data_IF_277084372920
#
_entry.id   IF_277084372920
#
_cell.length_a   1.000
_cell.length_b   1.000
_cell.length_c   1.000
_cell.angle_alpha   90.00
_cell.angle_beta   90.00
_cell.angle_gamma   90.00
#
_symmetry.space_group_name_H-M   'P 1'
#
loop_
_entity.id
_entity.type
_entity.pdbx_description
1 polymer ?
#
# COMPACT_ATOMS: atom_id res chain seq x y z
N UNK A 1 15.80 3.33 -33.32
CA UNK A 1 16.74 2.83 -32.49
C UNK A 1 16.33 3.62 -31.41
N UNK A 2 17.56 4.66 -31.70
CA UNK A 2 18.40 6.08 -30.53
C UNK A 2 17.18 6.54 -29.75
N UNK A 3 15.77 6.37 -30.20
CA UNK A 3 14.85 7.16 -28.83
C UNK A 3 14.44 6.16 -27.83
N UNK A 4 13.88 4.75 -28.02
CA UNK A 4 13.77 3.89 -27.34
C UNK A 4 15.02 3.80 -25.91
N UNK A 5 15.92 3.20 -26.16
CA UNK A 5 17.09 3.00 -25.55
C UNK A 5 17.04 4.46 -24.40
N UNK A 6 17.16 5.68 -24.84
CA UNK A 6 17.11 6.65 -23.96
C UNK A 6 16.00 6.55 -23.29
N UNK A 7 14.91 6.22 -23.65
CA UNK A 7 13.45 6.18 -23.18
C UNK A 7 13.39 5.54 -21.51
N UNK A 8 14.24 4.16 -22.00
CA UNK A 8 15.02 3.40 -21.10
C UNK A 8 15.52 3.85 -19.60
N UNK A 9 16.41 4.08 -20.18
CA UNK A 9 17.46 5.14 -19.25
C UNK A 9 17.05 5.56 -18.41
N UNK A 10 16.63 6.68 -19.01
CA UNK A 10 15.76 7.91 -18.35
C UNK A 10 14.59 7.36 -17.30
N UNK A 11 13.91 6.30 -17.81
CA UNK A 11 12.73 5.66 -16.58
C UNK A 11 13.47 5.16 -15.35
N UNK A 12 14.34 4.60 -15.81
CA UNK A 12 15.27 3.99 -15.00
C UNK A 12 15.92 4.85 -13.83
N UNK A 13 16.46 6.06 -14.17
CA UNK A 13 17.25 7.32 -13.62
C UNK A 13 15.42 8.01 -12.53
N UNK A 14 14.16 7.99 -13.50
CA UNK A 14 13.39 8.55 -12.90
C UNK A 14 12.83 7.72 -11.54
N UNK A 15 12.87 6.12 -11.73
CA UNK A 15 12.71 5.18 -10.56
C UNK A 15 13.32 5.47 -9.66
N UNK A 16 14.66 5.58 -9.65
CA UNK A 16 15.69 5.51 -8.68
C UNK A 16 15.66 6.52 -8.02
N UNK A 17 15.29 7.74 -8.36
CA UNK A 17 15.28 9.05 -7.90
C UNK A 17 13.73 9.02 -6.54
N UNK A 18 12.52 8.34 -7.44
CA UNK A 18 11.62 7.83 -6.90
C UNK A 18 11.50 7.21 -5.42
N UNK A 19 12.28 6.06 -5.73
CA UNK A 19 12.58 5.37 -4.23
C UNK A 19 13.60 5.82 -3.54
N UNK A 20 14.38 6.98 -3.99
CA UNK A 20 15.14 8.02 -3.11
C UNK A 20 14.39 8.82 -2.12
N UNK A 21 13.27 9.24 -2.39
CA UNK A 21 12.15 10.21 -2.20
C UNK A 21 11.33 9.55 -1.68
N UNK A 22 10.93 7.91 -1.52
CA UNK A 22 10.04 6.87 -0.92
C UNK A 22 11.08 7.01 0.47
N UNK A 23 11.80 6.69 0.54
CA UNK A 23 12.11 6.30 1.49
C UNK A 23 12.82 7.53 2.46
N UNK A 24 12.89 8.85 2.08
CA UNK A 24 12.98 10.15 2.73
C UNK A 24 11.54 10.38 3.25
N UNK A 25 10.61 10.30 2.30
CA UNK A 25 8.65 10.36 3.29
C UNK A 25 8.46 9.38 3.86
N UNK A 26 8.85 8.31 3.82
CA UNK A 26 8.63 7.35 5.00
C UNK A 26 9.40 7.20 6.21
N UNK A 27 10.44 7.79 6.24
CA UNK A 27 11.10 8.10 7.09
C UNK A 27 10.35 9.27 8.13
N UNK A 28 10.43 10.32 7.19
CA UNK A 28 9.59 11.74 7.74
C UNK A 28 8.45 11.11 8.28
N UNK A 29 7.93 10.68 7.67
CA UNK A 29 5.94 10.61 8.07
C UNK A 29 5.99 9.75 9.28
N UNK A 30 6.67 8.44 9.17
CA UNK A 30 7.31 8.18 10.27
C UNK A 30 7.52 8.43 11.63
N UNK A 31 8.57 9.74 12.02
CA UNK A 31 9.02 9.98 12.67
C UNK A 31 8.09 11.16 12.97
N UNK A 32 7.12 12.14 12.13
CA UNK A 32 5.59 13.28 12.62
C UNK A 32 4.82 12.63 11.39
N UNK A 33 3.95 12.02 11.69
CA UNK A 33 2.83 11.63 11.18
C UNK A 33 1.73 12.90 11.17
N UNK A 34 1.44 13.70 10.18
CA UNK A 34 0.42 14.51 10.08
C UNK A 34 -0.15 14.95 9.22
N UNK A 35 -1.52 14.96 8.69
CA UNK A 35 -2.22 15.33 7.74
C UNK A 35 -1.74 15.80 6.56
N UNK A 36 -1.11 17.10 6.87
CA UNK A 36 -0.26 17.68 5.71
C UNK A 36 0.81 17.19 4.97
N UNK A 37 1.56 15.58 5.76
CA UNK A 37 2.40 15.47 5.17
C UNK A 37 1.86 13.94 4.19
N UNK A 38 0.78 13.33 4.84
CA UNK A 38 0.26 12.17 4.80
C UNK A 38 -0.09 12.47 3.22
N UNK A 39 -1.24 14.01 2.84
CA UNK A 39 -1.70 14.57 1.46
C UNK A 39 -0.90 14.36 0.58
N UNK A 40 0.38 15.04 1.11
CA UNK A 40 1.28 15.69 -0.20
C UNK A 40 1.82 14.11 -0.87
N UNK A 41 2.18 13.26 0.47
CA UNK A 41 2.87 11.69 0.09
C UNK A 41 1.81 11.03 -1.40
N UNK A 42 0.24 11.08 -0.66
CA UNK A 42 -0.87 10.19 -1.68
C UNK A 42 -0.38 11.33 -2.85
N UNK A 43 -0.77 12.27 -2.87
CA UNK A 43 -1.25 13.28 -3.94
C UNK A 43 0.27 12.93 -4.84
N UNK A 44 1.98 12.75 -4.52
CA UNK A 44 2.65 12.64 -5.10
C UNK A 44 2.49 11.35 -5.70
N UNK A 45 2.22 9.81 -5.34
CA UNK A 45 1.91 8.43 -5.26
C UNK A 45 0.97 8.78 -6.43
N UNK A 46 0.11 8.93 -6.34
CA UNK A 46 -1.45 9.15 -6.81
C UNK A 46 -1.22 9.82 -8.25
N UNK A 47 -0.45 10.87 -8.16
CA UNK A 47 0.34 11.31 -9.72
C UNK A 47 1.31 10.65 -10.30
N UNK A 48 1.96 9.95 -10.02
CA UNK A 48 2.95 9.27 -9.87
C UNK A 48 1.94 8.05 -11.14
N UNK A 49 1.18 7.43 -10.45
CA UNK A 49 0.39 6.17 -10.82
C UNK A 49 -0.63 6.01 -11.77
N UNK A 50 -0.97 7.19 -11.84
CA UNK A 50 -2.05 7.94 -13.31
C UNK A 50 -0.80 8.27 -14.16
N UNK A 51 0.00 8.55 -13.88
CA UNK A 51 1.70 8.89 -15.43
C UNK A 51 1.45 7.53 -15.59
N UNK A 52 2.59 6.26 -15.25
CA UNK A 52 2.91 5.57 -15.52
C UNK A 52 1.28 4.14 -15.80
N UNK A 53 0.28 4.57 -15.23
CA UNK A 53 -0.58 3.63 -15.95
C UNK A 53 -1.18 4.27 -17.46
N UNK A 54 -1.12 5.66 -17.62
CA UNK A 54 -1.36 6.09 -18.95
C UNK A 54 -0.44 5.93 -19.66
N UNK A 55 1.31 5.70 -19.75
CA UNK A 55 2.32 5.18 -19.97
C UNK A 55 1.94 3.58 -20.90
N UNK A 56 1.90 2.97 -19.48
CA UNK A 56 1.29 1.82 -20.05
C UNK A 56 0.59 1.07 -20.83
N UNK A 57 -0.93 2.01 -20.61
CA UNK A 57 -1.94 1.64 -21.78
C UNK A 57 -1.69 2.39 -23.09
N UNK A 58 -1.14 3.73 -22.99
CA UNK A 58 -0.80 4.22 -24.21
C UNK A 58 0.55 3.09 -24.62
N UNK A 59 1.60 2.38 -24.21
CA UNK A 59 2.45 1.76 -24.75
C UNK A 59 1.76 0.19 -25.45
N UNK A 60 1.33 -0.44 -24.56
CA UNK A 60 0.31 -1.57 -24.58
C UNK A 60 -0.76 -1.39 -26.36
N UNK A 61 -1.40 -0.41 -26.13
CA UNK A 61 -1.61 -0.45 -27.38
C UNK A 61 -1.38 0.30 -28.50
N UNK A 62 0.18 1.06 -28.42
CA UNK A 62 0.74 1.01 -29.75
C UNK A 62 1.71 -0.17 -30.05
N UNK A 63 1.46 -1.19 -28.65
CA UNK A 63 2.15 -2.91 -29.40
C UNK A 63 1.51 -3.29 -29.69
N UNK A 64 0.18 -3.86 -29.42
CA UNK A 64 -0.81 -4.30 -30.28
C UNK A 64 -1.30 -3.93 -31.59
N UNK A 65 -0.87 -2.91 -32.09
CA UNK A 65 -0.82 -2.61 -33.25
C UNK A 65 0.61 -3.22 -34.43
N UNK A 66 1.23 -3.41 -33.55
CA UNK A 66 2.65 -3.51 -33.89
C UNK A 66 3.47 -4.77 -34.81
N UNK A 67 2.29 -5.83 -34.16
CA UNK A 67 2.56 -7.36 -35.15
C UNK A 67 2.35 -7.51 -36.35
N UNK A 68 1.34 -6.13 -36.76
CA UNK A 68 0.87 -6.18 -38.60
C UNK A 68 1.51 -5.24 -38.89
N UNK A 69 2.81 -4.21 -38.52
CA UNK A 69 3.48 -3.56 -39.14
C UNK A 69 4.82 -4.24 -39.20
N UNK A 70 5.65 -5.53 -38.39
CA UNK A 70 6.48 -6.31 -38.01
C UNK A 70 6.33 -6.92 -38.82
N UNK A 71 5.10 -8.19 -39.40
CA UNK A 71 4.96 -8.97 -40.20
C UNK A 71 5.03 -8.24 -41.62
N UNK A 72 4.39 -7.44 -41.68
CA UNK A 72 4.46 -6.88 -43.31
C UNK A 72 5.98 -6.06 -43.49
N UNK A 73 6.64 -5.34 -41.98
CA UNK A 73 8.18 -5.40 -42.43
C UNK A 73 9.17 -6.79 -42.77
N UNK A 74 8.69 -7.63 -41.97
CA UNK A 74 9.33 -9.46 -41.74
C UNK A 74 9.33 -9.81 -43.79
N UNK A 75 8.36 -9.68 -43.69
CA UNK A 75 8.43 -10.08 -45.53
C UNK A 75 9.06 -9.81 -46.66
N UNK A 76 9.37 -8.40 -46.34
CA UNK A 76 10.19 -6.93 -47.31
C UNK A 76 11.64 -7.16 -47.10
N UNK A 77 11.85 -7.68 -45.79
CA UNK A 77 13.38 -7.12 -45.11
C UNK A 77 14.62 -8.23 -45.73
N UNK A 78 13.74 -9.82 -46.09
CA UNK A 78 14.66 -10.76 -46.42
C UNK A 78 15.64 -10.92 -45.64
N UNK A 79 16.26 -10.44 -44.41
CA UNK A 79 17.20 -11.03 -43.26
C UNK A 79 17.86 -10.34 -42.30
N UNK A 80 17.02 -9.56 -42.12
CA UNK A 80 17.37 -8.22 -40.17
C UNK A 80 16.93 -9.01 -39.03
N UNK A 81 17.29 -9.96 -38.78
CA UNK A 81 17.02 -11.45 -38.04
C UNK A 81 17.38 -10.39 -36.42
N UNK A 82 18.33 -10.34 -36.43
CA UNK A 82 19.22 -9.94 -35.03
C UNK A 82 18.48 -8.63 -34.33
N UNK A 83 18.55 -7.08 -35.32
CA UNK A 83 18.18 -6.06 -35.01
C UNK A 83 16.65 -5.81 -34.69
N UNK A 84 15.79 -6.93 -34.98
CA UNK A 84 14.60 -7.23 -35.19
C UNK A 84 14.67 -7.65 -33.14
N UNK A 85 15.06 -8.33 -32.98
CA UNK A 85 15.28 -9.37 -31.95
C UNK A 85 15.54 -8.25 -31.10
N UNK A 86 16.71 -7.91 -31.08
CA UNK A 86 17.55 -6.87 -29.94
C UNK A 86 16.08 -5.42 -29.71
N UNK A 87 14.79 -5.16 -30.76
CA UNK A 87 14.05 -4.51 -30.78
C UNK A 87 12.56 -4.40 -29.68
N UNK A 88 12.53 -5.99 -29.97
CA UNK A 88 11.67 -6.65 -28.90
C UNK A 88 12.40 -6.85 -27.73
N UNK A 89 13.48 -7.56 -27.40
CA UNK A 89 13.85 -7.41 -26.14
C UNK A 89 14.21 -5.98 -25.01
N UNK A 90 14.00 -4.89 -25.78
CA UNK A 90 14.42 -3.53 -25.46
C UNK A 90 13.06 -3.07 -25.13
N UNK A 91 11.97 -3.33 -26.43
CA UNK A 91 10.57 -2.99 -25.85
C UNK A 91 10.01 -3.89 -24.57
N UNK A 92 10.65 -5.16 -24.44
CA UNK A 92 10.07 -6.04 -23.06
C UNK A 92 10.64 -5.53 -21.98
N UNK A 93 11.81 -4.92 -22.09
CA UNK A 93 12.84 -4.19 -20.97
C UNK A 93 11.52 -2.90 -20.48
N UNK A 94 11.53 -2.50 -21.82
CA UNK A 94 10.92 -1.13 -21.62
C UNK A 94 9.73 -0.86 -20.65
N UNK A 95 8.26 -2.21 -20.98
CA UNK A 95 7.20 -2.23 -20.34
C UNK A 95 7.72 -3.41 -18.75
N UNK A 96 8.44 -4.02 -18.54
CA UNK A 96 8.98 -4.45 -17.90
C UNK A 96 9.78 -3.46 -16.51
N UNK A 97 10.12 -2.34 -17.07
CA UNK A 97 10.42 -0.97 -16.41
C UNK A 97 9.42 -0.52 -15.96
N UNK A 98 8.57 0.27 -16.52
CA UNK A 98 7.41 0.87 -16.49
C UNK A 98 6.28 -0.17 -15.51
N UNK A 99 6.31 -1.27 -15.30
CA UNK A 99 5.55 -1.68 -14.23
C UNK A 99 6.46 -2.09 -13.23
N UNK A 100 7.92 -2.38 -12.90
CA UNK A 100 8.33 -2.42 -11.98
C UNK A 100 8.33 -0.17 -10.93
N UNK A 101 8.33 0.32 -11.59
CA UNK A 101 8.14 1.61 -11.43
C UNK A 101 6.54 1.77 -10.86
N UNK A 102 5.75 1.23 -11.44
CA UNK A 102 4.39 1.19 -10.75
C UNK A 102 4.11 0.11 -9.46
N UNK A 103 4.77 -0.64 -9.01
CA UNK A 103 5.00 -1.76 -8.21
C UNK A 103 5.96 -0.62 -7.14
N UNK A 104 6.84 -0.04 -7.51
CA UNK A 104 7.21 0.64 -6.35
C UNK A 104 6.78 1.95 -6.05
N UNK A 105 5.90 2.65 -6.86
CA UNK A 105 4.97 3.64 -6.20
C UNK A 105 3.76 2.91 -5.33
N UNK A 106 3.39 1.96 -5.49
CA UNK A 106 2.43 0.99 -4.55
C UNK A 106 3.13 1.03 -3.25
N UNK A 107 4.73 0.41 -3.27
CA UNK A 107 5.38 0.08 -2.46
C UNK A 107 5.78 1.37 -1.26
N UNK A 108 5.44 2.41 -2.07
CA UNK A 108 5.16 3.93 -1.24
C UNK A 108 4.09 3.92 -0.30
N UNK A 109 3.09 3.61 -1.11
CA UNK A 109 1.80 3.85 -0.12
C UNK A 109 2.00 2.39 1.09
N UNK A 110 2.51 1.41 0.64
CA UNK A 110 2.67 0.08 1.67
C UNK A 110 3.41 0.64 2.61
N UNK A 111 4.23 1.36 2.61
CA UNK A 111 4.86 1.98 3.68
C UNK A 111 4.33 3.29 4.61
N UNK A 112 3.76 3.84 4.47
CA UNK A 112 2.81 4.87 4.08
C UNK A 112 1.10 3.95 5.54
N UNK A 113 0.81 3.05 4.63
CA UNK A 113 -0.02 2.51 5.35
C UNK A 113 0.69 1.55 6.75
N UNK A 114 1.67 0.98 6.44
CA UNK A 114 2.48 0.04 7.43
C UNK A 114 2.96 1.43 9.03
N UNK A 115 2.83 2.29 8.27
CA UNK A 115 3.34 3.35 9.72
C UNK A 115 2.14 3.63 9.96
N UNK A 116 0.79 4.28 9.53
CA UNK A 116 -0.72 4.49 9.85
C UNK A 116 -0.95 3.26 10.86
N UNK A 117 -0.50 2.14 10.57
CA UNK A 117 -0.79 0.66 10.75
C UNK A 117 0.06 0.64 12.55
N UNK A 118 1.34 1.70 12.53
CA UNK A 118 2.18 1.36 13.65
C UNK A 118 2.86 0.34 13.73
N UNK A 119 3.09 -0.35 12.22
CA UNK A 119 3.79 -1.58 11.90
C UNK A 119 3.31 -2.61 12.65
N UNK A 120 1.93 -2.64 13.49
CA UNK A 120 1.70 -3.37 14.58
C UNK A 120 0.89 -4.82 13.21
N UNK A 121 1.35 -5.85 13.65
CA UNK A 121 1.66 -7.32 12.04
C UNK A 121 -0.11 -7.54 12.37
N UNK A 122 -0.69 -7.19 13.64
CA UNK A 122 -2.03 -7.34 13.97
C UNK A 122 -2.99 -6.23 13.22
N UNK A 123 -2.84 -5.86 13.19
CA UNK A 123 -3.17 -4.42 12.36
C UNK A 123 -3.43 -4.74 10.76
N UNK A 124 -2.20 -5.02 10.35
CA UNK A 124 -1.89 -5.38 8.95
C UNK A 124 -2.61 -6.27 8.85
N UNK A 125 -2.38 -7.48 8.97
CA UNK A 125 -2.69 -8.71 8.76
C UNK A 125 -3.98 -8.50 7.88
N UNK A 126 -5.30 -8.73 9.32
CA UNK A 126 -6.50 -8.67 9.29
C UNK A 126 -6.95 -7.51 7.85
N UNK A 127 -6.25 -6.46 7.71
CA UNK A 127 -6.61 -5.35 6.52
C UNK A 127 -5.69 -6.16 5.47
N UNK A 128 -4.99 -6.96 5.46
CA UNK A 128 -4.28 -7.19 3.81
C UNK A 128 -5.46 -8.44 3.09
N UNK A 129 -5.08 -7.67 1.43
CA UNK A 129 -5.84 -8.25 0.78
C UNK A 129 -5.45 -8.24 -0.82
N UNK A 130 -5.30 -9.76 -1.46
CA UNK A 130 -4.67 -9.96 -2.75
C UNK A 130 -5.87 -9.77 -3.68
N UNK A 131 -5.91 -7.88 -3.77
CA UNK A 131 -6.64 -7.27 -4.71
C UNK A 131 -5.50 -6.36 -5.50
N UNK A 132 -6.41 -6.64 -7.18
CA UNK A 132 -5.51 -5.77 -8.19
C UNK A 132 -6.21 -4.47 -7.83
N UNK A 133 -5.49 -3.56 -7.29
CA UNK A 133 -5.67 -2.47 -6.59
C UNK A 133 -5.41 -1.60 -8.19
N UNK A 134 -6.67 -1.13 -9.05
CA UNK A 134 -6.65 -0.45 -10.17
C UNK A 134 -6.96 0.98 -9.68
N UNK A 135 -6.15 2.17 -10.04
CA UNK A 135 -6.29 3.26 -9.34
C UNK A 135 -7.96 3.63 -9.52
N UNK A 136 -8.75 4.17 -9.11
CA UNK A 136 -9.66 4.61 -9.43
C UNK A 136 -9.88 5.54 -10.77
N UNK A 137 -10.66 5.90 -11.85
CA UNK A 137 -10.45 7.07 -12.50
C UNK A 137 -11.62 7.80 -12.65
N UNK A 138 -11.97 9.79 -13.38
CA UNK A 138 -12.93 10.15 -13.36
C UNK A 138 -13.25 10.63 -11.85
N UNK A 139 -14.53 10.60 -11.62
CA UNK A 139 -15.42 10.90 -10.63
C UNK A 139 -15.08 9.92 -9.36
N UNK A 140 -14.79 8.92 -9.73
CA UNK A 140 -14.28 8.15 -8.02
C UNK A 140 -13.03 8.63 -7.39
N UNK A 141 -11.91 8.80 -8.18
CA UNK A 141 -10.89 9.40 -7.75
C UNK A 141 -11.00 10.93 -7.18
N UNK A 142 -12.12 11.60 -7.51
CA UNK A 142 -12.62 12.89 -7.31
C UNK A 142 -12.92 12.82 -6.03
N UNK A 143 -14.02 11.77 -5.72
CA UNK A 143 -15.00 11.66 -4.62
C UNK A 143 -13.86 11.53 -3.31
N UNK A 144 -12.77 10.50 -3.83
CA UNK A 144 -12.11 9.88 -2.63
C UNK A 144 -11.01 11.09 -2.25
N UNK A 145 -10.34 11.98 -3.25
CA UNK A 145 -9.46 12.74 -2.74
C UNK A 145 -10.54 14.33 -2.20
N UNK A 146 -11.59 14.23 -2.69
CA UNK A 146 -12.13 15.47 -2.20
C UNK A 146 -12.06 14.79 -0.39
N UNK A 147 -12.83 14.09 0.15
CA UNK A 147 -13.08 13.08 1.13
C UNK A 147 -11.52 13.72 2.13
N UNK A 148 -10.80 13.27 1.59
CA UNK A 148 -9.15 13.06 1.97
C UNK A 148 -9.00 14.64 2.28
N UNK A 149 -9.07 15.15 1.39
CA UNK A 149 -8.34 16.71 1.57
C UNK A 149 -9.76 17.33 3.04
N UNK A 150 -10.76 17.25 2.56
CA UNK A 150 -11.26 17.99 3.77
C UNK A 150 -11.61 16.95 4.96
N UNK A 151 -11.26 15.93 5.24
CA UNK A 151 -11.06 15.21 6.39
C UNK A 151 -9.47 16.17 7.27
N UNK A 152 -8.28 16.34 6.32
CA UNK A 152 -7.36 16.49 6.60
C UNK A 152 -7.17 18.20 7.07
N UNK A 153 -7.61 18.75 6.05
CA UNK A 153 -8.33 20.41 6.64
C UNK A 153 -8.52 20.19 8.68
N UNK A 154 -9.19 19.63 8.77
CA UNK A 154 -9.16 19.77 10.00
C UNK A 154 -8.44 19.23 11.08
N UNK A 155 -7.37 18.53 10.63
CA UNK A 155 -6.34 17.83 11.62
C UNK A 155 -6.29 17.49 12.83
N UNK A 156 -7.72 16.12 12.53
CA UNK A 156 -8.23 15.33 13.39
C UNK A 156 -8.31 14.17 13.21
N UNK A 157 -8.23 14.09 11.61
CA UNK A 157 -7.94 12.35 11.38
C UNK A 157 -7.00 12.42 10.17
N UNK A 158 -6.21 11.26 10.27
CA UNK A 158 -5.09 10.61 8.94
C UNK A 158 -5.98 9.99 7.79
N UNK A 159 -6.24 9.79 7.06
CA UNK A 159 -7.24 9.58 5.71
C UNK A 159 -6.36 8.76 4.95
N UNK A 160 -6.30 7.79 4.62
CA UNK A 160 -5.33 6.83 3.91
C UNK A 160 -6.22 6.32 2.34
N UNK A 161 -5.68 6.29 1.50
CA UNK A 161 -6.56 6.34 0.23
C UNK A 161 -5.87 4.34 -0.38
N UNK A 162 -6.69 3.36 -0.29
CA UNK A 162 -6.59 2.16 -0.41
C UNK A 162 -6.19 1.73 -1.91
N UNK A 163 -6.56 2.96 -3.01
CA UNK A 163 -6.18 2.32 -3.97
C UNK A 163 -5.04 2.79 -4.52
N UNK A 164 -4.34 3.10 -3.34
CA UNK A 164 -2.44 3.80 -3.45
C UNK A 164 -1.39 2.80 -2.43
N UNK A 165 -2.35 1.40 -2.37
CA UNK A 165 -1.27 0.97 -1.76
C UNK A 165 -1.44 -0.65 -2.06
N UNK A 166 -1.18 -1.66 -1.57
CA UNK A 166 -1.26 -3.39 -1.69
C UNK A 166 -1.55 -3.91 -0.23
N UNK A 167 -1.02 -2.98 0.63
CA UNK A 167 -1.25 -3.81 2.15
C UNK A 167 -2.67 -3.39 3.16
N UNK A 168 -3.60 -2.76 1.92
CA UNK A 168 -5.07 -2.42 2.29
C UNK A 168 -6.08 -2.75 1.19
N UNK A 169 -6.95 -4.33 1.40
CA UNK A 169 -7.28 -4.88 0.27
C UNK A 169 -8.59 -4.18 0.85
N UNK A 170 -9.06 -3.68 1.40
CA UNK A 170 -11.15 -3.52 1.89
C UNK A 170 -11.11 -1.73 2.29
N UNK A 171 -12.23 -1.93 1.28
CA UNK A 171 -13.06 -0.17 1.11
C UNK A 171 -12.08 0.66 0.50
N UNK A 172 -12.46 1.37 0.10
CA UNK A 172 -12.11 2.66 -0.71
C UNK A 172 -10.48 3.95 0.26
N UNK A 173 -11.13 3.85 1.57
CA UNK A 173 -10.07 4.55 2.40
C UNK A 173 -10.31 3.97 4.06
N UNK A 174 -9.19 4.05 4.32
CA UNK A 174 -8.75 3.72 5.84
C UNK A 174 -8.64 4.90 7.01
N UNK A 175 -9.50 5.30 7.89
CA UNK A 175 -9.46 6.42 8.42
C UNK A 175 -8.91 6.17 9.77
N UNK A 176 -7.98 7.18 10.22
CA UNK A 176 -7.75 7.03 11.58
C UNK A 176 -7.61 8.22 12.71
N UNK A 177 -8.00 8.29 14.06
CA UNK A 177 -7.89 9.51 15.01
C UNK A 177 -6.47 10.08 15.13
N UNK A 178 -6.05 11.22 14.71
CA UNK A 178 -4.62 11.69 14.48
C UNK A 178 -3.99 11.39 15.75
N UNK A 179 -4.74 12.05 16.24
CA UNK A 179 -4.14 11.90 18.42
C UNK A 179 -3.84 10.67 18.72
N UNK A 180 -4.90 9.79 18.67
CA UNK A 180 -5.39 8.15 19.10
C UNK A 180 -4.81 6.81 18.24
N UNK A 181 -4.08 7.51 16.96
CA UNK A 181 -3.80 6.29 15.64
C UNK A 181 -3.49 4.87 16.16
N UNK A 182 -2.51 5.23 17.31
CA UNK A 182 -2.07 4.03 17.95
C UNK A 182 -2.62 3.48 18.98
N UNK A 183 -4.01 3.95 19.27
CA UNK A 183 -4.90 3.28 20.55
C UNK A 183 -5.80 2.89 19.87
N UNK A 184 -6.36 3.63 18.67
CA UNK A 184 -8.09 3.13 18.14
C UNK A 184 -7.78 2.20 17.12
N UNK A 185 -8.90 1.27 16.91
CA UNK A 185 -8.91 1.14 15.43
C UNK A 185 -9.45 1.71 14.15
N UNK A 186 -8.87 1.67 13.54
CA UNK A 186 -8.93 2.09 12.51
C UNK A 186 -10.50 1.79 11.95
N UNK A 187 -11.00 2.40 11.13
CA UNK A 187 -12.18 2.57 10.34
C UNK A 187 -12.27 2.53 8.74
N UNK A 188 -13.17 1.81 8.28
CA UNK A 188 -12.89 1.23 6.75
C UNK A 188 -13.96 1.35 5.94
N UNK A 189 -13.93 2.61 4.97
CA UNK A 189 -14.91 3.23 4.30
C UNK A 189 -14.93 2.64 2.53
N UNK A 190 -16.59 2.08 2.44
CA UNK A 190 -17.27 2.49 0.73
C UNK A 190 -17.28 3.75 0.47
N UNK A 191 -16.80 4.09 -0.48
CA UNK A 191 -17.21 5.48 -1.12
C UNK A 191 -18.23 5.04 -2.24
N UNK A 192 -19.07 5.58 -2.43
CA UNK A 192 -20.20 5.75 -3.99
C UNK A 192 -20.44 6.80 -4.53
N UNK A 193 -19.79 7.43 -5.83
CA UNK A 193 -19.83 8.42 -5.61
C UNK A 193 -21.06 8.41 -7.24
N UNK A 194 -21.95 9.21 -7.48
CA UNK A 194 -22.61 9.73 -8.48
C UNK A 194 -22.50 10.84 -8.98
N UNK A 195 -22.39 10.84 -9.92
CA UNK A 195 -22.39 12.75 -10.73
C UNK A 195 -24.09 12.85 -10.82
N UNK A 196 -24.77 13.89 -10.43
CA UNK A 196 -25.80 14.46 -10.83
C UNK A 196 -25.96 15.14 -12.17
N UNK A 197 -25.76 14.02 -12.94
CA UNK A 197 -25.83 14.56 -14.83
C UNK A 197 -24.90 13.77 -15.70
N UNK A 198 -24.79 13.89 -16.57
CA UNK A 198 -24.15 13.13 -17.50
C UNK A 198 -22.88 13.19 -17.62
N UNK A 199 -22.16 14.39 -17.41
CA UNK A 199 -20.59 14.90 -17.45
C UNK A 199 -19.76 15.22 -16.46
N UNK A 200 -18.79 14.93 -15.89
CA UNK A 200 -17.94 15.70 -15.47
C UNK A 200 -17.09 16.64 -15.67
N UNK A 201 -17.56 17.90 -15.13
CA UNK A 201 -17.26 19.19 -15.19
C UNK A 201 -16.87 19.37 -14.06
N UNK A 202 -15.75 20.94 -14.02
CA UNK A 202 -15.42 20.94 -12.81
C UNK A 202 -16.97 21.85 -12.10
N UNK A 203 -16.43 22.06 -11.25
CA UNK A 203 -17.82 22.36 -9.90
C UNK A 203 -19.55 21.66 -10.16
N UNK A 204 -19.34 20.75 -10.99
CA UNK A 204 -20.20 19.70 -10.80
C UNK A 204 -20.43 19.23 -9.18
N UNK A 205 -21.58 19.23 -8.67
CA UNK A 205 -22.05 18.20 -7.54
C UNK A 205 -22.18 16.68 -7.96
N UNK A 206 -21.31 16.09 -6.47
CA UNK A 206 -20.91 14.88 -6.39
C UNK A 206 -21.74 14.39 -5.14
N UNK A 207 -22.44 13.32 -5.29
CA UNK A 207 -23.46 13.09 -4.01
C UNK A 207 -22.13 12.03 -3.87
N UNK A 208 -21.68 11.82 -2.31
CA UNK A 208 -21.02 11.19 -1.84
C UNK A 208 -21.70 9.99 -0.74
N UNK A 209 -22.32 8.27 -1.66
CA UNK A 209 -22.86 7.62 -0.40
C UNK A 209 -21.38 6.84 0.29
N UNK A 210 -22.07 6.70 1.01
CA UNK A 210 -21.39 5.83 2.56
C UNK A 210 -21.96 4.15 1.98
N UNK A 211 -21.11 3.42 2.38
CA UNK A 211 -21.43 1.95 2.17
C UNK A 211 -20.97 1.01 3.56
N UNK A 212 -21.36 -0.01 4.17
CA UNK A 212 -20.79 -0.72 5.28
C UNK A 212 -20.41 -0.54 6.25
N UNK A 213 -21.46 0.20 6.89
CA UNK A 213 -21.00 0.59 8.81
C UNK A 213 -21.92 -0.03 9.53
N UNK A 214 -21.20 -1.61 9.52
CA UNK A 214 -21.57 -2.79 10.74
C UNK A 214 -20.40 -2.54 12.25
N UNK A 215 -20.85 -1.62 13.14
CA UNK A 215 -19.76 -1.17 14.44
C UNK A 215 -20.20 -2.10 14.79
N UNK A 216 -18.97 -3.14 15.31
CA UNK A 216 -18.63 -3.99 16.59
C UNK A 216 -18.12 -3.73 18.01
N UNK A 217 -17.71 -2.70 17.83
CA UNK A 217 -17.39 -2.05 18.74
C UNK A 217 -17.34 -0.54 18.85
N UNK A 218 -17.80 0.19 20.36
CA UNK A 218 -18.47 1.79 20.44
C UNK A 218 -16.89 2.87 19.61
N UNK A 219 -15.88 2.51 19.67
CA UNK A 219 -14.59 3.46 19.49
C UNK A 219 -14.94 3.45 18.08
N UNK A 220 -15.39 2.73 17.23
CA UNK A 220 -15.27 2.84 15.56
C UNK A 220 -16.73 3.29 14.99
N UNK A 221 -17.65 3.19 16.16
CA UNK A 221 -19.01 4.23 16.09
C UNK A 221 -18.61 5.47 16.38
N UNK A 222 -17.70 5.59 17.00
CA UNK A 222 -17.82 7.03 17.42
C UNK A 222 -16.62 7.67 17.14
N UNK A 223 -15.53 7.36 16.15
CA UNK A 223 -15.17 7.57 15.16
C UNK A 223 -15.62 7.71 13.85
N UNK A 224 -16.43 6.98 13.55
CA UNK A 224 -17.78 7.61 12.18
C UNK A 224 -18.21 8.35 12.42
N UNK A 225 -18.79 8.40 13.75
CA UNK A 225 -19.60 9.95 14.05
C UNK A 225 -19.22 11.00 13.81
N UNK A 226 -17.69 11.07 14.74
CA UNK A 226 -17.06 11.80 14.58
C UNK A 226 -16.89 12.49 13.15
N UNK A 227 -16.29 11.53 12.56
CA UNK A 227 -15.87 11.69 10.86
C UNK A 227 -17.04 12.56 9.80
N UNK A 228 -18.14 11.66 9.79
CA UNK A 228 -19.62 12.58 9.25
C UNK A 228 -19.56 13.55 9.95
N UNK A 229 -20.09 13.82 11.21
CA UNK A 229 -20.23 15.31 11.57
C UNK A 229 -19.08 16.11 11.28
N UNK A 230 -17.65 16.18 11.63
CA UNK A 230 -16.89 17.01 11.09
C UNK A 230 -17.10 17.28 9.49
N UNK A 231 -17.61 16.21 8.50
CA UNK A 231 -17.13 16.61 7.35
C UNK A 231 -18.54 17.54 6.23
N UNK A 232 -19.40 17.41 7.43
CA UNK A 232 -21.01 17.99 6.97
C UNK A 232 -21.68 17.02 5.97
N UNK A 233 -21.09 15.91 6.09
CA UNK A 233 -21.50 15.12 5.26
C UNK A 233 -23.06 14.32 5.75
N UNK A 234 -24.11 14.60 4.60
CA UNK A 234 -25.29 14.41 4.85
C UNK A 234 -25.54 13.06 4.66
N UNK A 235 -25.25 12.13 6.06
CA UNK A 235 -25.72 10.18 6.12
C UNK A 235 -27.13 10.49 5.40
N UNK A 236 -26.72 9.92 4.18
CA UNK A 236 -28.20 9.57 3.44
C UNK A 236 -28.48 8.14 4.00
N UNK A 237 -29.70 8.72 4.58
CA UNK A 237 -30.42 7.87 5.81
C UNK A 237 -30.20 6.37 4.91
N UNK A 238 -29.35 5.54 5.64
CA UNK A 238 -29.91 4.05 5.60
C UNK A 238 -31.57 3.79 5.82
N UNK A 239 -32.14 4.14 4.69
CA UNK A 239 -32.96 2.98 5.03
C UNK A 239 -32.60 1.58 4.73
N UNK A 240 -33.24 0.79 6.22
CA UNK A 240 -32.79 -0.40 6.03
C UNK A 240 -32.42 -1.40 5.04
N UNK A 241 -31.39 -1.24 4.82
CA UNK A 241 -30.50 -2.21 3.23
C UNK A 241 -30.86 -3.73 4.00
N UNK A 242 -32.13 -4.53 4.01
CA UNK A 242 -32.55 -5.58 3.94
C UNK A 242 -31.55 -7.11 3.44
N UNK A 243 -31.52 -7.72 3.82
CA UNK A 243 -29.58 -8.93 3.12
C UNK A 243 -29.60 -9.50 2.38
N UNK A 244 -28.87 -8.17 1.51
CA UNK A 244 -27.91 -8.80 0.46
C UNK A 244 -27.01 -7.63 0.28
N UNK A 245 -25.65 -7.42 1.20
CA UNK A 245 -24.63 -7.19 1.07
C UNK A 245 -23.95 -7.71 0.50
N UNK A 246 -22.81 -6.64 -0.46
CA UNK A 246 -22.44 -6.83 -1.63
C UNK A 246 -21.41 -8.08 -1.11
N UNK A 247 -20.68 -8.74 -1.50
CA UNK A 247 -19.39 -9.70 -1.36
C UNK A 247 -18.42 -8.49 -0.60
N UNK A 248 -18.14 -7.59 -0.91
CA UNK A 248 -17.42 -6.81 -0.38
C UNK A 248 -17.60 -6.10 0.93
N UNK A 249 -19.05 -5.80 0.89
CA UNK A 249 -19.56 -5.35 2.25
C UNK A 249 -19.64 -6.45 3.56
N UNK A 250 -19.26 -7.71 2.61
CA UNK A 250 -19.42 -9.26 3.37
C UNK A 250 -17.96 -8.78 3.87
N UNK A 251 -16.82 -8.92 3.26
CA UNK A 251 -15.54 -8.92 3.38
C UNK A 251 -14.85 -7.62 3.96
N UNK A 252 -15.30 -6.72 3.98
CA UNK A 252 -15.28 -5.26 5.17
C UNK A 252 -15.59 -5.57 6.59
N UNK A 253 -16.83 -6.69 6.90
CA UNK A 253 -17.13 -6.92 7.68
C UNK A 253 -16.54 -8.11 8.43
N UNK A 254 -16.24 -9.26 7.53
CA UNK A 254 -15.46 -10.42 8.31
C UNK A 254 -13.84 -9.89 8.94
N UNK A 255 -13.48 -8.39 8.48
CA UNK A 255 -11.88 -8.25 8.08
C UNK A 255 -11.85 -7.43 9.88
N UNK A 256 -12.95 -6.41 9.85
CA UNK A 256 -13.45 -5.63 10.72
C UNK A 256 -13.37 -6.42 12.08
N UNK A 257 -14.07 -7.51 12.50
CA UNK A 257 -14.23 -8.65 12.76
C UNK A 257 -12.84 -9.27 13.55
N UNK A 258 -12.05 -9.52 12.53
CA UNK A 258 -10.88 -10.20 12.73
C UNK A 258 -9.75 -9.58 13.17
N UNK A 259 -9.81 -7.66 12.93
CA UNK A 259 -9.31 -7.00 13.22
C UNK A 259 -9.22 -7.30 14.99
N UNK A 260 -10.90 -6.85 15.75
CA UNK A 260 -11.52 -6.48 16.71
C UNK A 260 -10.96 -7.82 17.52
N UNK A 261 -11.37 -9.22 16.91
CA UNK A 261 -10.58 -10.99 17.87
C UNK A 261 -9.08 -10.43 17.71
N UNK A 262 -8.29 -10.10 17.19
CA UNK A 262 -6.63 -9.90 17.17
C UNK A 262 -6.41 -9.22 18.24
N UNK A 263 -7.12 -7.82 18.37
CA UNK A 263 -6.81 -7.03 19.35
C UNK A 263 -6.88 -7.15 20.67
N UNK A 264 -8.56 -7.38 20.54
CA UNK A 264 -9.19 -8.25 21.86
C UNK A 264 -8.44 -9.19 22.39
N UNK A 265 -8.24 -10.44 21.72
CA UNK A 265 -8.10 -11.28 22.42
C UNK A 265 -6.30 -11.21 23.43
N UNK A 266 -6.57 -12.63 24.42
CA UNK A 266 -5.32 -12.63 24.83
C UNK A 266 -3.98 -13.10 23.42
N UNK A 267 -2.93 -12.32 23.95
CA UNK A 267 -1.57 -12.14 23.32
C UNK A 267 -1.02 -13.66 23.26
N UNK A 268 -1.79 -14.51 24.00
CA UNK A 268 -1.50 -16.21 23.97
C UNK A 268 -1.72 -17.01 23.05
N UNK A 269 -0.47 -17.00 21.91
CA UNK A 269 -0.30 -18.07 20.89
C UNK A 269 -0.60 -17.91 19.43
N UNK A 270 0.05 -16.98 18.82
CA UNK A 270 0.72 -17.17 17.52
C UNK A 270 1.44 -17.84 18.05
N UNK A 271 1.60 -19.73 17.91
CA UNK A 271 2.61 -20.02 17.81
C UNK A 271 3.24 -20.10 16.28
N UNK A 272 4.82 -19.79 17.07
CA UNK A 272 5.51 -18.82 15.45
C UNK A 272 6.13 -20.16 15.48
N UNK A 273 6.41 -20.82 14.29
CA UNK A 273 6.51 -21.46 13.41
C UNK A 273 8.53 -21.61 13.47
N UNK A 274 8.98 -22.55 14.07
CA UNK A 274 10.40 -22.67 14.42
C UNK A 274 11.42 -22.64 13.07
N UNK A 275 10.82 -22.78 11.94
CA UNK A 275 11.64 -22.09 10.62
C UNK A 275 11.34 -20.65 10.69
N UNK A 276 10.50 -20.02 10.38
CA UNK A 276 10.61 -18.50 10.49
C UNK A 276 11.40 -18.05 11.51
N UNK A 277 11.60 -18.61 12.92
CA UNK A 277 12.24 -18.32 14.51
C UNK A 277 13.73 -18.10 13.87
N UNK A 278 14.07 -19.61 12.65
CA UNK A 278 15.35 -20.12 12.51
C UNK A 278 15.76 -18.75 11.65
N UNK A 279 15.19 -18.30 10.61
CA UNK A 279 15.26 -17.64 9.55
C UNK A 279 15.29 -16.10 10.54
N UNK A 280 14.84 -15.86 11.11
CA UNK A 280 14.52 -14.45 11.96
C UNK A 280 15.55 -14.06 12.39
N UNK A 281 16.29 -15.25 13.32
CA UNK A 281 17.27 -15.11 13.56
C UNK A 281 18.52 -14.80 13.34
N UNK A 282 19.02 -16.09 12.07
CA UNK A 282 20.06 -15.71 10.80
C UNK A 282 20.35 -14.57 9.86
N UNK A 283 18.93 -13.95 10.36
CA UNK A 283 19.25 -12.83 9.10
C UNK A 283 19.69 -11.98 10.33
N UNK A 284 18.55 -11.47 11.47
CA UNK A 284 19.19 -10.81 12.48
C UNK A 284 20.82 -10.61 12.49
N UNK A 285 21.37 -11.83 13.01
CA UNK A 285 22.79 -12.46 13.18
C UNK A 285 23.38 -12.04 11.80
N UNK A 286 22.89 -12.15 10.52
CA UNK A 286 23.52 -11.44 9.66
C UNK A 286 23.81 -10.14 8.97
N UNK A 287 22.66 -9.69 9.51
CA UNK A 287 22.75 -7.88 9.09
C UNK A 287 23.52 -7.37 10.27
N UNK A 288 23.57 -8.08 11.73
CA UNK A 288 24.58 -7.38 12.82
C UNK A 288 26.33 -7.54 12.20
N UNK A 289 26.08 -8.35 11.11
CA UNK A 289 27.86 -8.83 10.31
C UNK A 289 27.69 -7.93 9.18
N UNK A 290 26.56 -7.74 8.63
CA UNK A 290 27.12 -6.68 7.09
C UNK A 290 26.02 -6.46 7.03
N UNK A 291 25.37 -4.90 7.87
CA UNK A 291 24.71 -4.07 7.90
C UNK A 291 23.23 -4.13 7.53
N UNK A 292 22.69 -5.28 6.46
CA UNK A 292 21.80 -5.81 6.01
C UNK A 292 21.36 -7.07 6.03
N UNK A 293 20.67 -7.86 6.16
CA UNK A 293 20.19 -9.40 5.70
C UNK A 293 18.90 -9.32 5.37
N UNK A 294 18.69 -10.42 4.69
CA UNK A 294 17.10 -10.70 4.50
C UNK A 294 16.97 -12.33 3.93
N UNK A 295 16.10 -13.41 4.65
CA UNK A 295 15.69 -14.12 4.20
C UNK A 295 14.25 -14.66 3.66
N UNK A 296 13.20 -15.58 3.45
CA UNK A 296 12.81 -15.64 2.41
C UNK A 296 12.26 -17.58 3.16
N UNK A 297 11.72 -17.87 4.30
CA UNK A 297 11.63 -18.87 4.74
C UNK A 297 10.45 -19.68 4.20
N UNK A 298 9.56 -19.27 3.35
CA UNK A 298 8.49 -19.55 2.33
C UNK A 298 8.09 -18.81 1.92
N UNK A 299 7.30 -19.43 0.72
CA UNK A 299 6.65 -18.78 -0.32
C UNK A 299 5.79 -17.81 -0.25
N UNK A 300 5.52 -16.08 0.12
CA UNK A 300 5.23 -14.94 0.65
C UNK A 300 5.40 -14.49 1.99
N UNK A 301 6.36 -14.92 2.55
CA UNK A 301 6.72 -14.49 3.67
C UNK A 301 8.71 -13.74 3.89
N UNK A 302 8.89 -12.49 3.54
CA UNK A 302 10.06 -12.21 3.47
C UNK A 302 10.42 -11.47 4.95
N UNK A 303 11.91 -11.94 5.65
CA UNK A 303 12.50 -11.46 6.72
C UNK A 303 13.35 -10.88 6.63
N UNK A 304 13.24 -9.56 6.51
CA UNK A 304 14.30 -8.41 6.85
C UNK A 304 15.17 -7.91 8.01
N UNK A 305 15.88 -7.56 8.09
CA UNK A 305 16.94 -6.82 9.07
C UNK A 305 17.92 -5.88 8.17
N UNK A 306 18.00 -4.50 9.17
CA UNK A 306 18.60 -3.72 9.12
C UNK A 306 19.50 -3.20 10.08
N UNK A 307 20.25 -3.16 10.16
CA UNK A 307 21.39 -2.68 11.34
C UNK A 307 22.04 -1.09 11.07
N UNK A 308 21.09 -0.24 12.37
CA UNK A 308 21.23 1.47 12.26
C UNK A 308 22.75 1.51 12.21
N UNK A 309 23.05 2.21 11.17
CA UNK A 309 24.72 2.91 11.61
C UNK A 309 24.74 3.73 12.54
N UNK A 310 23.55 4.12 13.18
CA UNK A 310 23.94 5.24 14.33
C UNK A 310 23.31 4.16 15.73
N UNK A 311 24.20 3.54 16.31
CA UNK A 311 23.55 2.99 17.91
C UNK A 311 24.81 2.46 18.21
N UNK A 312 24.33 1.84 19.49
CA UNK A 312 25.56 0.69 20.14
C UNK A 312 25.77 0.02 19.86
N UNK A 313 26.69 -1.08 19.44
CA UNK A 313 26.69 -1.65 18.48
C UNK A 313 27.44 -3.35 19.21
N UNK A 314 27.45 -2.61 20.52
CA UNK A 314 27.25 -4.20 21.20
C UNK A 314 26.48 -5.28 21.98
N UNK A 315 26.90 -6.13 22.13
CA UNK A 315 25.86 -7.21 22.48
C UNK A 315 24.54 -7.40 23.08
N UNK A 316 24.71 -6.15 23.77
CA UNK A 316 23.46 -5.64 24.88
C UNK A 316 22.05 -5.07 23.35
N UNK A 317 23.12 -4.62 22.54
CA UNK A 317 21.77 -3.92 21.49
C UNK A 317 20.72 -5.66 20.78
N UNK A 318 21.71 -6.35 20.63
CA UNK A 318 20.89 -7.79 20.59
C UNK A 318 20.44 -8.68 21.43
N UNK A 319 20.76 -8.38 22.69
CA UNK A 319 20.13 -8.64 24.06
C UNK A 319 18.94 -8.02 24.15
N UNK A 320 18.69 -6.63 23.82
CA UNK A 320 17.70 -6.64 24.17
C UNK A 320 16.59 -5.86 23.02
N UNK A 321 17.18 -6.33 21.07
CA UNK A 321 16.11 -6.72 20.52
C UNK A 321 14.87 -8.11 21.06
N UNK A 322 15.86 -8.85 21.19
CA UNK A 322 15.60 -10.23 21.32
C UNK A 322 14.45 -10.40 22.31
N UNK A 323 14.82 -9.19 23.76
CA UNK A 323 13.75 -9.13 24.75
C UNK A 323 12.83 -8.75 24.76
N UNK A 324 12.65 -8.10 23.57
CA UNK A 324 11.63 -7.39 23.07
C UNK A 324 10.93 -8.07 21.94
N UNK A 325 11.21 -8.71 20.99
CA UNK A 325 10.25 -9.71 20.45
C UNK A 325 9.81 -11.04 21.27
N UNK A 326 10.70 -11.22 22.60
CA UNK A 326 10.39 -11.99 24.02
C UNK A 326 9.04 -11.77 24.23
N UNK A 327 8.88 -10.73 24.50
CA UNK A 327 7.85 -8.99 25.20
C UNK A 327 6.30 -9.07 24.45
N UNK A 328 6.58 -9.34 22.96
CA UNK A 328 5.48 -8.81 21.64
C UNK A 328 4.95 -10.69 22.09
N UNK A 329 5.26 -11.66 22.19
CA UNK A 329 4.90 -12.89 22.59
C UNK A 329 5.69 -13.97 21.75
N UNK A 330 7.09 -13.59 21.15
CA UNK A 330 7.68 -14.80 20.76
C UNK A 330 8.51 -15.64 21.62
N UNK A 331 8.60 -17.18 21.66
CA UNK A 331 9.02 -18.10 23.15
C UNK A 331 10.65 -17.83 22.67
N UNK A 332 11.04 -17.45 24.52
CA UNK A 332 12.33 -17.97 24.69
C UNK A 332 12.73 -18.80 25.13
N UNK A 333 13.68 -19.30 24.00
CA UNK A 333 14.05 -20.79 23.81
C UNK A 333 14.87 -21.36 22.25
N UNK A 334 15.75 -21.12 21.90
CA UNK A 334 16.54 -21.54 20.85
C UNK A 334 17.75 -21.40 21.75
N UNK A 335 18.45 -23.57 21.10
CA UNK A 335 19.69 -23.59 21.49
C UNK A 335 20.91 -22.93 21.84
N UNK A 336 21.67 -22.54 23.01
CA UNK A 336 22.62 -22.06 23.08
C UNK A 336 24.12 -21.89 21.77
N UNK A 337 24.27 -21.23 20.88
CA UNK A 337 25.06 -20.82 20.28
C UNK A 337 26.51 -20.78 20.59
N UNK A 338 26.89 -22.02 20.66
CA UNK A 338 28.66 -22.17 20.37
C UNK A 338 28.80 -21.19 19.46
N UNK A 339 29.53 -19.95 19.90
CA UNK A 339 30.82 -18.98 19.11
C UNK A 339 31.37 -19.87 18.46
#
# INVERSE_FOLDING_TARGET
>A
MKGLGRQYWRLRDERHKAAILACRLADAFNSSATPELLDKAQHAIRAGLLDIENRLRSWRNRNQRRPRKIKALRIRAGGGSSLIGDHIALCGAHEESLEEFRQLLRQCGDALAWTLLSFDPRRIFPLYGTRTHHLNTGVGIAAATHVIIEAHKTGKFLVLDNDLTRCIGIGDLTIFRADARRQELPYSLELKARLQGVEFIAGAEVSVDFGGTVFENSSQAQLHADFVQVLGLKIGAEEGSSPQSTPQLVEMYNRAHLLVEVLGGQRENLSANTEHWRSLTNVLNRAMQSDAAYDIPEPGIAIMAVRTLKGDHSPRAMTSVMRRLQSEGFPAGLPSLTL
#
